data_IF_737817477310
#
_entry.id   IF_737817477310
#
_cell.length_a   1.000
_cell.length_b   1.000
_cell.length_c   1.000
_cell.angle_alpha   90.00
_cell.angle_beta   90.00
_cell.angle_gamma   90.00
#
_symmetry.space_group_name_H-M   'P 1'
#
loop_
_entity.id
_entity.type
_entity.pdbx_description
1 polymer ?
#
# COMPACT_ATOMS: atom_id res chain seq x y z
N UNK A 1 -5.48 9.13 -9.21
CA UNK A 1 -4.99 8.22 -8.58
C UNK A 1 -5.90 6.43 -8.99
N UNK A 2 -5.43 5.76 -9.36
CA UNK A 2 -5.96 4.04 -9.14
C UNK A 2 -6.21 3.90 -7.68
N UNK A 3 -7.55 3.04 -7.57
CA UNK A 3 -7.82 2.61 -6.20
C UNK A 3 -8.69 1.20 -6.77
N UNK A 4 -8.71 0.52 -5.87
CA UNK A 4 -9.89 -0.92 -5.98
C UNK A 4 -10.75 -0.97 -4.88
N UNK A 5 -11.95 -0.49 -5.38
CA UNK A 5 -13.23 -0.87 -4.61
C UNK A 5 -14.16 -2.69 -4.81
N UNK A 6 -13.44 -2.99 -3.20
CA UNK A 6 -14.35 -4.47 -2.80
C UNK A 6 -15.79 -3.95 -2.86
N UNK A 7 -16.43 -4.76 -3.75
CA UNK A 7 -17.79 -5.40 -3.92
C UNK A 7 -17.79 -6.39 -3.65
N UNK A 8 -19.08 -7.35 -2.15
CA UNK A 8 -19.40 -8.07 -1.88
C UNK A 8 -20.37 -8.75 -3.04
N UNK A 9 -19.96 -10.11 -3.50
CA UNK A 9 -21.01 -10.73 -4.27
C UNK A 9 -22.25 -11.69 -3.24
N UNK A 10 -23.45 -11.66 -3.70
CA UNK A 10 -24.09 -12.85 -3.05
C UNK A 10 -25.24 -13.29 -4.01
N UNK A 11 -24.26 -14.36 -4.62
CA UNK A 11 -25.06 -15.49 -5.77
C UNK A 11 -26.04 -16.25 -5.07
N UNK A 12 -26.87 -16.48 -5.15
CA UNK A 12 -27.99 -17.44 -4.89
C UNK A 12 -27.07 -18.94 -5.03
N UNK A 13 -27.88 -20.39 -4.49
CA UNK A 13 -27.06 -21.66 -4.87
C UNK A 13 -26.47 -22.30 -6.17
N UNK A 14 -27.48 -21.69 -7.24
CA UNK A 14 -26.95 -22.07 -8.40
C UNK A 14 -25.67 -21.24 -9.18
N UNK A 15 -25.61 -19.80 -9.06
CA UNK A 15 -25.05 -18.55 -9.56
C UNK A 15 -23.54 -19.05 -8.50
N UNK A 16 -23.80 -19.78 -7.47
CA UNK A 16 -22.73 -20.03 -6.54
C UNK A 16 -21.67 -21.13 -6.83
N UNK A 17 -22.66 -22.25 -6.76
CA UNK A 17 -22.36 -23.43 -7.65
C UNK A 17 -21.25 -23.48 -9.13
N UNK A 18 -21.87 -22.38 -9.94
CA UNK A 18 -21.05 -21.91 -11.46
C UNK A 18 -19.69 -21.22 -11.19
N UNK A 19 -19.53 -20.53 -9.91
CA UNK A 19 -18.75 -19.80 -9.46
C UNK A 19 -17.64 -21.28 -8.49
N UNK A 20 -18.43 -22.13 -8.64
CA UNK A 20 -17.35 -22.34 -7.95
C UNK A 20 -16.49 -23.85 -8.68
N UNK A 21 -17.58 -24.32 -9.82
CA UNK A 21 -16.39 -24.52 -10.76
C UNK A 21 -16.12 -23.94 -11.72
N UNK A 22 -15.78 -22.98 -12.21
CA UNK A 22 -15.32 -21.68 -13.10
C UNK A 22 -14.18 -21.44 -12.57
N UNK A 23 -13.95 -20.94 -11.02
CA UNK A 23 -12.53 -20.55 -10.48
C UNK A 23 -11.93 -21.13 -10.85
N UNK A 24 -11.72 -22.34 -9.73
CA UNK A 24 -11.08 -23.70 -10.14
C UNK A 24 -10.52 -24.41 -11.35
N UNK A 25 -11.35 -24.18 -12.20
CA UNK A 25 -11.03 -24.81 -13.27
C UNK A 25 -10.34 -23.93 -14.23
N UNK A 26 -10.34 -22.88 -14.00
CA UNK A 26 -9.64 -21.70 -14.73
C UNK A 26 -8.02 -21.43 -14.15
N UNK A 27 -8.02 -21.27 -12.93
CA UNK A 27 -6.62 -22.01 -12.26
C UNK A 27 -6.02 -23.25 -12.65
N UNK A 28 -6.93 -24.48 -12.48
CA UNK A 28 -6.12 -25.45 -13.19
C UNK A 28 -5.55 -25.61 -14.71
N UNK A 29 -6.43 -24.97 -15.48
CA UNK A 29 -6.08 -24.33 -17.04
C UNK A 29 -4.67 -23.54 -16.85
N UNK A 30 -4.63 -22.71 -16.11
CA UNK A 30 -4.05 -21.31 -15.63
C UNK A 30 -2.33 -22.60 -15.50
N UNK A 31 -2.39 -23.45 -14.71
CA UNK A 31 -1.16 -24.49 -14.47
C UNK A 31 -0.80 -25.01 -15.55
N UNK A 32 -2.01 -25.60 -15.95
CA UNK A 32 -1.13 -26.31 -17.11
C UNK A 32 -0.95 -25.75 -18.48
N UNK A 33 -1.13 -24.70 -19.20
CA UNK A 33 -0.33 -23.34 -19.82
C UNK A 33 1.07 -22.61 -19.36
N UNK A 34 0.85 -22.87 -17.45
CA UNK A 34 2.10 -22.12 -17.10
C UNK A 34 3.39 -23.75 -16.99
N UNK A 35 3.19 -24.66 -16.88
CA UNK A 35 3.83 -25.95 -17.54
C UNK A 35 4.39 -26.08 -18.97
N UNK A 36 3.33 -25.66 -19.93
CA UNK A 36 3.63 -25.77 -21.27
C UNK A 36 4.56 -24.62 -21.19
N UNK A 37 4.21 -23.51 -20.90
CA UNK A 37 5.48 -22.43 -21.08
C UNK A 37 6.63 -22.14 -20.68
N UNK A 38 6.33 -23.25 -19.26
CA UNK A 38 8.06 -23.56 -18.49
C UNK A 38 8.52 -24.96 -19.35
N UNK A 39 8.11 -25.77 -20.07
CA UNK A 39 8.62 -26.57 -20.48
C UNK A 39 9.10 -26.45 -21.70
N UNK A 40 8.25 -25.34 -23.12
CA UNK A 40 8.59 -24.90 -24.20
C UNK A 40 9.62 -23.46 -23.77
N UNK A 41 9.51 -22.44 -22.84
CA UNK A 41 10.60 -21.73 -22.81
C UNK A 41 10.34 -20.97 -21.27
N UNK A 42 11.12 -22.25 -20.47
CA UNK A 42 11.42 -21.62 -19.26
C UNK A 42 10.22 -20.69 -18.66
N UNK A 43 11.25 -19.86 -18.20
CA UNK A 43 10.34 -18.48 -17.74
C UNK A 43 10.45 -17.37 -18.42
N UNK A 44 10.70 -17.48 -19.95
CA UNK A 44 10.37 -16.33 -20.68
C UNK A 44 9.41 -16.80 -21.58
N UNK A 45 8.19 -17.38 -21.45
CA UNK A 45 7.29 -17.58 -22.43
C UNK A 45 6.34 -16.29 -22.17
N UNK A 46 6.54 -15.50 -23.79
CA UNK A 46 5.34 -14.53 -24.19
C UNK A 46 3.80 -15.03 -24.60
N UNK A 47 3.21 -13.41 -24.68
CA UNK A 47 1.93 -13.79 -24.55
C UNK A 47 1.58 -14.88 -25.92
N UNK A 48 2.29 -13.87 -26.79
CA UNK A 48 2.14 -14.32 -28.38
C UNK A 48 2.08 -15.74 -28.62
N UNK A 49 3.27 -16.77 -28.38
CA UNK A 49 4.02 -17.89 -28.44
C UNK A 49 3.55 -18.80 -27.61
N UNK A 50 2.84 -18.59 -26.29
CA UNK A 50 1.62 -19.23 -25.73
C UNK A 50 0.30 -19.07 -26.06
N UNK A 51 -0.48 -18.04 -26.61
CA UNK A 51 -1.61 -18.22 -27.55
C UNK A 51 -1.26 -18.75 -28.92
N UNK A 52 -0.30 -19.08 -28.78
CA UNK A 52 -0.23 -20.16 -30.89
C UNK A 52 -0.29 -21.76 -30.01
N UNK A 53 0.22 -21.91 -29.20
CA UNK A 53 0.00 -23.27 -28.48
C UNK A 53 -0.88 -23.78 -27.69
N UNK A 54 -1.38 -22.65 -26.92
CA UNK A 54 -2.36 -23.01 -25.59
C UNK A 54 -4.33 -22.77 -25.97
N UNK A 55 -4.34 -21.94 -27.15
CA UNK A 55 -5.11 -21.25 -27.18
C UNK A 55 -6.30 -22.47 -27.91
N UNK A 56 -6.10 -22.97 -28.65
CA UNK A 56 -7.12 -23.90 -29.27
C UNK A 56 -7.10 -25.43 -28.27
N UNK A 57 -6.66 -25.90 -27.38
CA UNK A 57 -6.50 -26.59 -26.35
C UNK A 57 -7.52 -26.16 -25.20
N UNK A 58 -7.18 -24.99 -24.52
CA UNK A 58 -7.92 -24.38 -24.06
C UNK A 58 -9.65 -24.11 -24.37
N UNK A 59 -9.82 -23.56 -25.71
CA UNK A 59 -10.96 -23.69 -26.29
C UNK A 59 -11.60 -25.18 -26.21
N UNK A 60 -11.29 -26.13 -26.36
CA UNK A 60 -11.42 -27.77 -26.14
C UNK A 60 -11.47 -28.04 -24.57
N UNK A 61 -11.39 -27.55 -24.14
CA UNK A 61 -11.91 -27.41 -22.15
C UNK A 61 -13.13 -27.10 -21.60
N UNK A 62 -13.50 -25.97 -22.86
CA UNK A 62 -14.95 -25.20 -22.85
C UNK A 62 -14.59 -23.86 -22.36
N UNK A 63 -13.58 -22.91 -22.44
CA UNK A 63 -13.21 -21.81 -21.98
C UNK A 63 -13.52 -20.93 -23.37
N UNK A 64 -14.23 -20.01 -23.08
CA UNK A 64 -14.99 -18.95 -24.11
C UNK A 64 -13.59 -18.13 -24.62
N UNK A 65 -13.82 -17.58 -25.65
CA UNK A 65 -12.99 -17.05 -26.61
C UNK A 65 -12.03 -15.96 -25.51
N UNK A 66 -12.46 -14.82 -25.25
CA UNK A 66 -12.02 -14.17 -24.43
C UNK A 66 -11.17 -14.99 -22.85
N UNK A 67 -11.97 -15.91 -22.56
CA UNK A 67 -11.49 -16.00 -21.13
C UNK A 67 -10.08 -16.77 -21.15
N UNK A 68 -9.81 -17.55 -22.21
CA UNK A 68 -8.73 -18.50 -22.82
C UNK A 68 -7.33 -17.40 -23.06
N UNK A 69 -7.65 -15.98 -23.68
CA UNK A 69 -6.82 -15.06 -23.95
C UNK A 69 -6.56 -14.07 -22.92
N UNK A 70 -7.59 -13.74 -21.67
CA UNK A 70 -6.99 -13.36 -20.31
C UNK A 70 -6.62 -15.02 -19.65
N UNK A 71 -6.48 -15.79 -19.57
CA UNK A 71 -6.04 -16.32 -18.84
C UNK A 71 -4.35 -16.95 -19.61
N UNK A 72 -4.14 -16.94 -20.64
CA UNK A 72 -2.78 -16.83 -20.82
C UNK A 72 -2.00 -16.10 -20.89
N UNK A 73 -2.61 -14.28 -21.00
CA UNK A 73 -1.86 -12.99 -20.69
C UNK A 73 -1.89 -13.17 -19.24
N UNK A 74 -2.57 -13.71 -18.17
CA UNK A 74 -2.25 -14.00 -17.09
C UNK A 74 -1.33 -14.15 -16.68
N UNK A 75 -0.93 -16.03 -17.02
CA UNK A 75 0.37 -16.95 -16.76
C UNK A 75 1.32 -15.87 -17.55
N UNK A 76 1.41 -15.94 -18.92
CA UNK A 76 2.69 -14.21 -19.18
C UNK A 76 3.18 -13.25 -18.07
N UNK A 77 2.01 -12.82 -17.63
CA UNK A 77 2.10 -11.66 -16.25
C UNK A 77 2.99 -12.03 -15.31
N UNK A 78 2.41 -13.41 -14.94
CA UNK A 78 2.91 -14.11 -13.78
C UNK A 78 4.58 -14.40 -14.31
N UNK A 79 4.83 -14.78 -14.96
CA UNK A 79 6.32 -14.96 -15.42
C UNK A 79 6.89 -13.87 -15.69
N UNK A 80 6.26 -12.44 -16.30
CA UNK A 80 7.00 -11.17 -16.31
C UNK A 80 7.55 -10.60 -14.92
N UNK A 81 6.37 -10.61 -14.16
CA UNK A 81 6.15 -10.69 -12.77
C UNK A 81 7.47 -11.30 -12.14
N UNK A 82 7.76 -12.27 -12.53
CA UNK A 82 8.63 -13.52 -11.54
C UNK A 82 10.13 -12.87 -11.64
N UNK A 83 10.32 -12.81 -13.01
CA UNK A 83 11.40 -12.09 -13.40
C UNK A 83 12.07 -10.91 -13.11
N UNK A 84 11.00 -10.25 -13.06
CA UNK A 84 11.09 -8.40 -12.23
C UNK A 84 11.30 -8.80 -10.97
N UNK A 85 11.02 -9.65 -10.00
CA UNK A 85 11.68 -9.65 -8.52
C UNK A 85 12.64 -10.53 -8.28
N UNK A 86 13.53 -11.15 -9.91
CA UNK A 86 14.80 -12.00 -10.13
C UNK A 86 15.53 -10.78 -9.87
N UNK A 87 15.35 -10.43 -10.69
CA UNK A 87 16.12 -8.71 -10.95
C UNK A 87 16.36 -8.13 -9.96
N UNK A 88 15.17 -7.76 -9.54
CA UNK A 88 15.14 -6.53 -8.42
C UNK A 88 15.82 -7.39 -7.57
N UNK A 89 16.71 -8.75 -7.16
CA UNK A 89 16.96 -9.52 -6.28
C UNK A 89 16.50 -9.52 -4.60
N UNK A 90 14.84 -9.57 -5.12
CA UNK A 90 13.54 -10.10 -4.09
C UNK A 90 13.53 -11.20 -3.60
N UNK A 91 14.65 -12.14 -4.51
CA UNK A 91 14.67 -13.64 -3.96
C UNK A 91 16.15 -14.02 -3.94
N UNK A 92 17.00 -12.83 -3.59
CA UNK A 92 18.28 -12.95 -3.14
C UNK A 92 19.08 -13.43 -4.07
N UNK A 93 20.70 -13.28 -3.66
CA UNK A 93 21.17 -13.78 -4.88
C UNK A 93 21.21 -15.34 -5.99
N UNK A 94 21.49 -15.67 -6.64
CA UNK A 94 21.85 -17.13 -7.36
C UNK A 94 21.74 -18.44 -6.59
N UNK A 95 22.51 -18.37 -5.04
CA UNK A 95 22.62 -19.32 -4.80
C UNK A 95 21.75 -19.29 -3.41
N UNK A 96 20.83 -18.76 -3.01
CA UNK A 96 19.96 -18.91 -2.84
C UNK A 96 18.66 -19.92 -3.04
N UNK A 97 18.26 -20.17 -1.98
CA UNK A 97 17.01 -21.45 -2.09
C UNK A 97 16.07 -21.20 -2.23
N UNK A 98 15.37 -19.84 -2.38
CA UNK A 98 14.31 -19.30 -2.82
C UNK A 98 14.57 -18.97 -3.93
N UNK A 99 15.30 -18.35 -4.94
CA UNK A 99 15.57 -18.19 -6.12
C UNK A 99 15.48 -19.65 -7.00
N UNK A 100 16.79 -20.34 -6.59
CA UNK A 100 16.82 -21.62 -7.10
C UNK A 100 15.35 -22.38 -7.16
N UNK A 101 14.61 -22.59 -6.39
CA UNK A 101 13.19 -23.10 -5.93
C UNK A 101 12.07 -22.21 -7.34
N UNK A 102 12.22 -21.23 -7.16
CA UNK A 102 11.26 -20.46 -8.19
C UNK A 102 12.03 -20.52 -9.78
N UNK A 103 13.40 -20.48 -9.89
CA UNK A 103 13.65 -21.26 -11.18
C UNK A 103 13.67 -22.12 -12.11
N UNK A 104 13.45 -23.32 -10.86
CA UNK A 104 13.31 -24.48 -11.04
C UNK A 104 12.11 -25.35 -11.26
N UNK A 105 11.01 -24.45 -11.38
CA UNK A 105 9.29 -24.99 -11.83
C UNK A 105 9.07 -24.10 -12.07
N UNK A 106 7.44 -24.44 -13.10
CA UNK A 106 6.31 -23.40 -13.48
C UNK A 106 5.90 -22.55 -12.29
N UNK A 107 5.29 -21.55 -12.63
CA UNK A 107 4.10 -20.69 -11.47
C UNK A 107 2.84 -21.39 -11.51
N UNK A 108 2.94 -21.42 -10.27
CA UNK A 108 1.46 -22.29 -9.78
C UNK A 108 0.39 -21.15 -9.03
N UNK A 109 -0.58 -20.84 -9.89
CA UNK A 109 -1.74 -20.42 -9.64
C UNK A 109 -2.72 -21.71 -8.52
N UNK A 110 -3.22 -20.85 -6.92
CA UNK A 110 -3.95 -21.55 -6.01
C UNK A 110 -5.41 -21.76 -6.80
N UNK A 111 -5.71 -23.04 -6.29
CA UNK A 111 -7.06 -23.60 -6.81
C UNK A 111 -7.93 -22.07 -6.52
N UNK A 112 -7.86 -21.72 -5.68
CA UNK A 112 -8.93 -20.41 -5.51
C UNK A 112 -7.96 -19.12 -5.86
N UNK A 113 -7.13 -18.87 -6.37
CA UNK A 113 -6.56 -17.27 -6.95
C UNK A 113 -7.45 -16.65 -7.69
N UNK A 114 -7.54 -15.36 -7.59
CA UNK A 114 -8.25 -14.50 -8.09
C UNK A 114 -8.48 -14.34 -9.79
N UNK A 115 -9.20 -14.63 -10.70
CA UNK A 115 -9.41 -14.28 -11.72
C UNK A 115 -10.09 -13.27 -12.44
N UNK A 116 -9.28 -12.47 -13.25
CA UNK A 116 -9.80 -11.10 -14.04
C UNK A 116 -10.38 -11.39 -14.99
N UNK A 117 -11.41 -10.89 -14.94
CA UNK A 117 -12.00 -10.65 -16.15
C UNK A 117 -12.12 -8.76 -16.86
N UNK A 118 -12.40 -9.00 -18.21
CA UNK A 118 -13.21 -7.87 -18.73
C UNK A 118 -14.79 -7.36 -19.29
N UNK A 119 -14.86 -6.56 -19.77
CA UNK A 119 -16.24 -6.05 -19.74
C UNK A 119 -16.73 -6.79 -20.69
N UNK A 120 -16.18 -7.79 -21.64
CA UNK A 120 -16.90 -8.66 -22.40
C UNK A 120 -17.67 -9.93 -21.42
N UNK A 121 -16.67 -10.06 -20.29
CA UNK A 121 -17.01 -10.98 -19.69
C UNK A 121 -17.43 -11.02 -18.13
N UNK A 122 -17.56 -9.80 -17.89
CA UNK A 122 -18.09 -9.29 -16.57
C UNK A 122 -19.08 -8.01 -17.14
N UNK A 123 -20.02 -7.41 -16.87
CA UNK A 123 -20.98 -6.51 -16.56
C UNK A 123 -21.27 -5.86 -15.55
N UNK A 124 -21.39 -4.58 -15.44
CA UNK A 124 -22.09 -4.24 -13.92
C UNK A 124 -23.72 -3.35 -14.35
N UNK A 125 -24.48 -3.63 -13.74
CA UNK A 125 -25.71 -3.01 -13.30
C UNK A 125 -25.79 -2.45 -12.01
N UNK A 126 -26.08 -1.02 -12.19
CA UNK A 126 -25.31 -0.15 -10.90
C UNK A 126 -26.89 0.11 -10.04
N UNK A 127 -27.62 0.41 -11.07
CA UNK A 127 -29.06 0.94 -10.73
C UNK A 127 -29.66 -0.61 -9.96
N UNK A 128 -29.05 -1.64 -10.41
CA UNK A 128 -29.82 -2.82 -9.98
C UNK A 128 -29.34 -3.49 -9.01
N UNK A 129 -28.15 -2.82 -8.59
CA UNK A 129 -26.91 -3.50 -8.00
C UNK A 129 -26.37 -4.96 -8.23
N UNK A 130 -26.78 -5.23 -9.59
CA UNK A 130 -25.92 -6.73 -9.93
C UNK A 130 -24.73 -6.84 -11.12
N UNK A 131 -24.28 -7.97 -10.78
CA UNK A 131 -23.60 -8.06 -12.12
C UNK A 131 -23.82 -9.48 -12.83
N UNK A 132 -23.34 -9.09 -14.35
CA UNK A 132 -23.81 -10.50 -14.80
C UNK A 132 -21.98 -10.86 -15.46
N UNK A 133 -21.71 -12.48 -15.20
CA UNK A 133 -19.87 -12.68 -15.08
C UNK A 133 -20.42 -14.07 -16.16
N UNK A 134 -19.40 -14.76 -16.95
CA UNK A 134 -19.28 -14.95 -17.81
C UNK A 134 -18.53 -16.35 -17.07
N UNK A 135 -19.28 -17.56 -16.69
CA UNK A 135 -18.50 -18.82 -16.16
C UNK A 135 -18.59 -20.34 -17.35
N UNK A 136 -18.20 -20.97 -16.94
CA UNK A 136 -18.47 -22.31 -17.96
C UNK A 136 -19.45 -23.17 -17.82
N UNK A 137 -20.18 -22.43 -17.20
CA UNK A 137 -22.11 -22.89 -17.61
C UNK A 137 -22.91 -21.76 -18.22
N UNK A 138 -21.87 -20.95 -18.89
CA UNK A 138 -22.75 -19.72 -19.28
C UNK A 138 -22.64 -19.04 -18.87
N UNK A 139 -23.33 -18.10 -19.47
CA UNK A 139 -23.62 -16.55 -18.59
C UNK A 139 -24.59 -16.37 -17.49
N UNK A 140 -23.93 -15.90 -15.83
CA UNK A 140 -24.63 -16.53 -14.82
C UNK A 140 -25.03 -14.43 -14.69
N UNK A 141 -26.17 -14.13 -14.77
CA UNK A 141 -27.12 -13.23 -14.66
C UNK A 141 -27.47 -12.48 -13.29
N UNK A 142 -27.74 -11.42 -13.51
CA UNK A 142 -28.27 -10.94 -11.93
C UNK A 142 -27.53 -11.15 -10.48
N UNK A 143 -26.56 -11.11 -10.51
CA UNK A 143 -25.91 -11.75 -9.26
C UNK A 143 -25.88 -10.47 -8.59
N UNK A 144 -26.36 -10.22 -7.11
CA UNK A 144 -26.46 -9.24 -6.40
C UNK A 144 -24.97 -8.71 -5.58
N UNK A 145 -24.86 -7.46 -6.11
CA UNK A 145 -23.46 -7.26 -4.92
C UNK A 145 -24.02 -6.30 -4.22
N UNK A 146 -23.02 -6.29 -2.66
CA UNK A 146 -23.33 -5.25 -1.89
C UNK A 146 -22.14 -4.54 -1.58
N UNK A 147 -21.89 -2.87 -1.36
CA UNK A 147 -20.93 -2.04 -1.02
C UNK A 147 -21.45 -1.23 -0.34
N UNK A 148 -20.64 -0.15 0.19
CA UNK A 148 -20.87 1.45 1.08
C UNK A 148 -22.04 2.28 -0.25
N UNK A 149 -22.86 3.20 0.28
CA UNK A 149 -22.79 4.48 -0.73
C UNK A 149 -21.90 5.38 -1.76
N UNK A 150 -20.67 4.98 -0.81
CA UNK A 150 -19.48 5.90 -1.70
C UNK A 150 -19.14 5.22 -2.65
N UNK A 151 -18.58 3.21 -2.36
CA UNK A 151 -18.58 2.70 -3.04
C UNK A 151 -18.98 2.68 -4.14
N UNK A 152 -20.07 2.66 -4.08
CA UNK A 152 -21.29 2.56 -5.43
C UNK A 152 -21.30 3.60 -6.17
N UNK A 153 -21.21 4.99 -5.47
CA UNK A 153 -20.77 6.68 -6.53
C UNK A 153 -19.29 6.40 -7.22
N UNK A 154 -18.42 5.75 -6.52
CA UNK A 154 -16.88 5.83 -7.00
C UNK A 154 -17.20 4.66 -8.43
N UNK A 155 -17.46 3.44 -8.31
CA UNK A 155 -17.66 2.66 -9.11
C UNK A 155 -18.86 3.20 -10.26
N UNK A 156 -19.76 3.80 -10.31
CA UNK A 156 -20.12 4.24 -11.41
C UNK A 156 -20.00 5.37 -11.87
N UNK A 157 -18.73 6.46 -11.20
CA UNK A 157 -18.35 7.43 -11.84
C UNK A 157 -16.84 7.18 -12.54
N UNK A 158 -16.25 6.29 -11.85
CA UNK A 158 -14.57 5.93 -11.99
C UNK A 158 -14.05 4.55 -12.41
N UNK A 159 -15.34 3.79 -12.42
CA UNK A 159 -14.63 2.33 -13.24
C UNK A 159 -14.22 1.84 -14.16
N UNK A 160 -12.52 1.88 -14.26
CA UNK A 160 -12.52 1.59 -15.47
C UNK A 160 -11.43 0.31 -15.89
N UNK A 161 -11.51 -0.40 -16.79
CA UNK A 161 -10.77 -1.66 -16.88
C UNK A 161 -11.71 -2.67 -16.47
N UNK A 162 -10.81 -3.52 -16.13
CA UNK A 162 -10.49 -4.94 -15.70
C UNK A 162 -11.25 -5.17 -14.45
N UNK A 163 -12.13 -6.73 -13.50
CA UNK A 163 -11.96 -7.03 -12.73
C UNK A 163 -11.73 -7.79 -11.83
N UNK A 164 -11.56 -8.47 -10.57
CA UNK A 164 -11.04 -9.58 -10.46
C UNK A 164 -12.11 -10.26 -9.39
N UNK A 165 -12.65 -11.08 -9.97
CA UNK A 165 -13.16 -12.04 -8.94
C UNK A 165 -12.58 -13.52 -8.11
N UNK A 166 -12.65 -12.75 -6.60
CA UNK A 166 -12.18 -13.14 -5.50
C UNK A 166 -13.05 -14.41 -4.55
N UNK A 167 -12.30 -15.45 -4.16
CA UNK A 167 -13.30 -16.00 -3.29
C UNK A 167 -12.14 -16.43 -1.98
N UNK A 168 -13.02 -15.64 -1.06
CA UNK A 168 -12.38 -15.65 0.33
C UNK A 168 -12.79 -15.67 1.32
N UNK A 169 -12.19 -16.30 2.57
CA UNK A 169 -13.26 -16.79 3.42
C UNK A 169 -14.63 -17.55 3.77
N UNK A 170 -14.72 -17.89 2.15
CA UNK A 170 -16.34 -18.75 2.05
C UNK A 170 -17.26 -17.43 1.44
N UNK A 171 -16.67 -16.54 0.89
CA UNK A 171 -17.25 -15.32 0.32
C UNK A 171 -16.71 -15.04 -0.84
N UNK A 172 -17.66 -14.54 -2.06
CA UNK A 172 -17.11 -14.10 -3.43
C UNK A 172 -17.13 -12.70 -3.30
N UNK A 173 -15.95 -12.10 -4.14
CA UNK A 173 -16.12 -10.38 -4.14
C UNK A 173 -15.57 -10.63 -5.19
N UNK A 174 -16.31 -8.73 -5.75
CA UNK A 174 -15.40 -8.01 -7.26
C UNK A 174 -14.69 -7.15 -6.46
N UNK A 175 -13.34 -6.96 -6.80
CA UNK A 175 -12.37 -6.08 -6.87
C UNK A 175 -12.36 -5.17 -7.91
N UNK A 176 -12.65 -4.13 -8.56
CA UNK A 176 -12.94 -3.25 -9.52
C UNK A 176 -11.96 -1.99 -9.30
N UNK A 177 -11.33 -2.54 -10.36
CA UNK A 177 -10.15 -0.95 -10.44
C UNK A 177 -10.78 0.53 -10.87
N UNK A 178 -11.04 1.41 -9.99
CA UNK A 178 -11.61 2.53 -10.71
C UNK A 178 -10.29 3.56 -10.46
N UNK A 179 -10.66 4.58 -11.72
CA UNK A 179 -9.46 5.81 -11.82
C UNK A 179 -9.99 7.23 -11.88
N UNK A 180 -10.02 7.32 -9.79
CA UNK A 180 -10.22 8.51 -9.43
C UNK A 180 -9.45 9.55 -9.77
N UNK A 181 -10.04 10.80 -10.60
CA UNK A 181 -9.43 11.86 -10.27
C UNK A 181 -8.44 12.57 -9.56
N UNK A 182 -7.51 13.32 -9.40
CA UNK A 182 -6.65 14.12 -8.14
C UNK A 182 -7.76 15.19 -7.87
N UNK A 183 -8.07 15.50 -6.95
CA UNK A 183 -8.93 16.71 -6.45
C UNK A 183 -7.85 17.94 -6.45
N UNK A 184 -8.11 19.00 -6.94
CA UNK A 184 -7.54 20.26 -7.08
C UNK A 184 -7.49 20.64 -5.29
N UNK A 185 -6.03 21.15 -5.30
CA UNK A 185 -5.70 21.46 -4.26
C UNK A 185 -6.20 22.88 -4.28
N UNK A 186 -6.85 23.07 -2.52
CA UNK A 186 -7.06 24.58 -2.32
C UNK A 186 -5.93 25.68 -2.27
N UNK A 187 -6.04 26.46 -2.02
CA UNK A 187 -4.87 27.62 -1.64
C UNK A 187 -4.74 27.58 0.04
N UNK A 188 -3.57 26.77 0.72
CA UNK A 188 -3.84 26.87 2.31
C UNK A 188 -3.47 28.11 2.87
N UNK A 189 -4.50 28.69 4.17
CA UNK A 189 -4.19 29.67 4.72
C UNK A 189 -2.98 29.83 5.85
N UNK A 190 -2.85 28.11 5.85
CA UNK A 190 -1.39 28.09 6.75
C UNK A 190 -1.23 26.43 6.52
N UNK A 191 -0.15 25.78 7.53
CA UNK A 191 0.41 24.42 6.96
C UNK A 191 0.18 24.22 8.37
N UNK A 192 -0.33 22.48 8.69
CA UNK A 192 0.21 21.76 10.13
C UNK A 192 1.71 20.98 9.48
N UNK A 193 2.23 21.16 10.24
CA UNK A 193 3.84 20.59 10.55
C UNK A 193 3.82 19.71 10.80
N UNK A 194 4.24 18.53 10.87
CA UNK A 194 4.37 17.03 11.10
C UNK A 194 5.01 16.35 11.92
N UNK A 195 6.06 16.17 12.64
CA UNK A 195 7.13 15.99 13.32
C UNK A 195 6.71 14.32 13.36
N UNK A 196 7.61 13.15 12.59
CA UNK A 196 7.77 11.99 13.21
C UNK A 196 8.81 10.95 13.99
N UNK A 197 8.13 10.84 14.88
CA UNK A 197 9.21 9.83 16.37
C UNK A 197 9.50 8.74 16.73
N UNK A 198 9.95 8.16 16.99
CA UNK A 198 10.37 6.62 17.78
C UNK A 198 9.31 6.73 18.95
N UNK A 199 9.54 8.11 19.94
CA UNK A 199 8.23 7.79 21.23
C UNK A 199 7.11 8.28 21.28
N UNK A 200 7.36 9.33 20.22
CA UNK A 200 5.75 10.37 19.92
C UNK A 200 5.89 10.04 18.14
N UNK A 201 4.91 9.66 18.26
CA UNK A 201 4.79 8.56 16.82
C UNK A 201 4.52 9.43 15.93
N UNK A 202 3.93 10.57 16.48
CA UNK A 202 3.34 11.97 15.33
C UNK A 202 3.08 13.09 16.16
N UNK A 203 4.26 14.03 15.98
CA UNK A 203 3.69 15.96 17.05
C UNK A 203 3.46 16.68 16.13
N UNK A 204 1.95 17.74 16.03
CA UNK A 204 1.94 18.17 15.23
C UNK A 204 2.23 19.59 15.57
N UNK A 205 2.71 20.57 14.67
CA UNK A 205 2.83 22.06 15.01
C UNK A 205 1.72 23.12 15.92
N UNK A 206 0.52 21.86 16.37
CA UNK A 206 -0.42 22.86 17.22
C UNK A 206 -0.55 22.19 18.13
N UNK A 207 0.78 21.07 19.02
CA UNK A 207 0.48 20.42 20.12
C UNK A 207 0.09 19.31 19.78
N UNK A 208 -0.45 18.59 19.11
CA UNK A 208 -1.21 17.37 19.22
C UNK A 208 -0.28 16.73 18.73
N UNK A 209 -0.14 15.47 20.28
CA UNK A 209 1.03 14.26 20.33
C UNK A 209 0.31 12.97 20.38
N UNK A 210 0.37 12.06 19.31
CA UNK A 210 0.30 10.67 19.08
C UNK A 210 1.42 9.72 19.88
N UNK A 211 0.64 9.53 21.42
CA UNK A 211 1.76 9.02 22.23
C UNK A 211 2.30 7.46 21.53
N UNK A 212 3.27 7.30 21.60
CA UNK A 212 3.96 5.93 21.34
C UNK A 212 3.22 4.88 22.61
N UNK A 213 3.23 5.56 23.89
CA UNK A 213 3.04 4.36 25.27
C UNK A 213 2.23 3.46 25.27
N UNK A 214 1.27 3.03 24.86
CA UNK A 214 0.60 1.60 24.20
C UNK A 214 1.24 1.03 23.44
N UNK A 215 1.87 1.34 22.55
CA UNK A 215 2.69 0.78 20.92
C UNK A 215 3.96 0.66 21.76
N UNK A 216 4.68 0.85 22.40
CA UNK A 216 6.46 0.86 23.00
C UNK A 216 5.18 -0.24 24.29
N UNK A 217 4.41 -0.23 24.93
CA UNK A 217 4.09 -1.72 25.64
C UNK A 217 4.16 -2.56 24.55
N UNK A 218 2.99 -2.56 23.85
CA UNK A 218 3.14 -3.51 22.75
C UNK A 218 4.51 -4.04 22.23
N UNK A 219 5.14 -3.43 21.66
CA UNK A 219 6.07 -3.64 21.32
C UNK A 219 7.32 -4.40 22.03
N UNK A 220 7.80 -3.96 23.10
CA UNK A 220 8.03 -4.35 24.43
C UNK A 220 7.65 -5.97 24.52
N UNK A 221 6.40 -6.28 24.61
CA UNK A 221 6.23 -7.56 24.38
C UNK A 221 6.10 -8.37 23.41
N UNK A 222 6.02 -7.96 22.42
CA UNK A 222 6.48 -8.76 21.03
C UNK A 222 8.24 -8.78 20.92
N UNK A 223 8.85 -8.21 21.54
CA UNK A 223 10.52 -8.16 21.25
C UNK A 223 10.62 -9.18 22.42
N UNK A 224 10.01 -9.55 23.41
CA UNK A 224 10.11 -10.65 24.25
C UNK A 224 9.69 -11.88 23.64
N UNK A 225 8.07 -11.70 23.44
CA UNK A 225 8.00 -13.16 22.93
C UNK A 225 8.98 -13.69 21.56
N UNK A 226 9.57 -12.57 20.86
CA UNK A 226 10.16 -13.01 19.59
C UNK A 226 11.55 -13.54 20.33
N UNK A 227 12.21 -13.07 21.40
CA UNK A 227 13.21 -13.36 21.87
C UNK A 227 12.98 -15.08 22.14
N UNK A 228 11.63 -15.38 23.34
CA UNK A 228 11.59 -16.75 23.52
C UNK A 228 11.42 -17.67 22.97
N UNK A 229 10.38 -17.15 21.51
CA UNK A 229 10.30 -18.39 20.22
C UNK A 229 11.87 -18.41 19.52
N UNK A 230 12.99 -17.71 19.23
CA UNK A 230 14.01 -17.71 18.72
C UNK A 230 14.63 -18.80 19.90
N UNK A 231 15.06 -18.60 20.56
CA UNK A 231 15.80 -19.08 21.53
C UNK A 231 15.31 -20.60 21.62
N UNK A 232 13.77 -21.27 21.08
CA UNK A 232 13.27 -22.26 20.82
C UNK A 232 13.91 -23.19 19.79
N UNK A 233 14.28 -22.26 18.51
CA UNK A 233 15.29 -22.88 17.53
C UNK A 233 14.27 -23.95 16.85
N UNK A 234 13.12 -24.34 16.96
CA UNK A 234 12.45 -25.51 16.43
C UNK A 234 11.58 -25.03 15.46
N UNK A 235 10.97 -26.06 14.63
CA UNK A 235 10.53 -25.62 13.07
C UNK A 235 8.81 -24.58 13.17
N UNK A 236 8.41 -25.35 14.30
CA UNK A 236 7.18 -24.19 15.04
C UNK A 236 6.87 -23.18 15.73
N UNK A 237 8.22 -22.87 16.26
CA UNK A 237 8.38 -21.19 16.72
C UNK A 237 9.04 -20.60 15.34
N UNK A 238 9.78 -21.04 14.20
CA UNK A 238 9.73 -20.44 13.51
C UNK A 238 8.37 -19.84 12.57
N UNK A 239 7.46 -20.79 12.85
CA UNK A 239 5.93 -20.19 11.67
C UNK A 239 4.95 -19.65 12.65
N UNK A 240 5.18 -19.59 14.39
CA UNK A 240 4.75 -18.68 15.07
C UNK A 240 5.49 -17.31 15.19
N UNK A 241 6.49 -17.06 15.16
CA UNK A 241 7.24 -16.05 14.74
C UNK A 241 6.88 -15.18 13.33
N UNK A 242 6.60 -15.76 12.69
CA UNK A 242 5.91 -15.25 11.38
C UNK A 242 5.01 -14.73 11.29
N UNK A 243 3.67 -15.61 11.85
CA UNK A 243 2.66 -15.27 12.45
C UNK A 243 2.49 -14.00 12.89
N UNK A 244 3.08 -13.70 14.04
CA UNK A 244 3.51 -12.58 15.13
C UNK A 244 3.90 -11.63 14.35
N UNK A 245 4.87 -11.72 13.11
CA UNK A 245 5.73 -10.45 12.68
C UNK A 245 4.42 -10.09 11.53
N UNK A 246 3.57 -10.49 11.31
CA UNK A 246 2.47 -10.49 10.63
C UNK A 246 1.82 -9.30 11.08
N UNK A 247 1.33 -10.17 12.68
CA UNK A 247 0.58 -9.21 13.10
C UNK A 247 0.53 -7.82 13.53
N UNK A 248 2.12 -7.77 13.86
CA UNK A 248 2.31 -6.88 14.15
C UNK A 248 2.75 -5.58 13.02
N UNK A 249 3.39 -6.19 11.72
CA UNK A 249 3.16 -5.45 10.78
C UNK A 249 1.57 -4.54 10.56
N UNK A 250 0.38 -5.80 10.66
CA UNK A 250 -0.58 -5.26 10.59
C UNK A 250 -1.24 -4.01 11.67
N UNK A 251 -0.80 -4.57 12.82
CA UNK A 251 -1.38 -3.14 13.99
C UNK A 251 -0.29 -2.23 13.42
N UNK A 252 1.25 -1.89 13.51
CA UNK A 252 1.31 -0.68 13.25
C UNK A 252 0.93 0.19 11.90
N UNK A 253 0.71 -0.77 10.68
CA UNK A 253 -0.33 -0.06 9.54
C UNK A 253 -1.68 0.09 9.56
N UNK A 254 -2.19 -0.39 10.50
CA UNK A 254 -3.58 0.34 11.38
C UNK A 254 -3.22 1.38 11.89
N UNK A 255 -2.38 1.76 12.74
CA UNK A 255 -2.26 2.66 13.64
C UNK A 255 -1.89 4.09 12.75
N UNK A 256 -1.14 4.01 11.65
CA UNK A 256 -0.70 4.59 10.65
C UNK A 256 -1.75 5.02 9.95
N UNK A 257 -3.02 4.20 9.59
CA UNK A 257 -4.04 4.50 9.20
C UNK A 257 -4.98 5.54 9.78
N UNK A 258 -4.90 5.30 10.80
CA UNK A 258 -5.79 5.95 11.82
C UNK A 258 -5.19 7.58 11.59
N UNK A 259 -3.73 7.61 12.78
CA UNK A 259 -2.82 8.91 12.69
C UNK A 259 -3.13 9.69 11.37
N UNK A 260 -2.69 9.20 10.19
CA UNK A 260 -2.69 9.63 8.43
C UNK A 260 -3.86 10.52 8.70
N UNK A 261 -5.27 9.58 8.68
CA UNK A 261 -6.75 10.06 8.80
C UNK A 261 -7.13 11.28 9.64
N UNK A 262 -6.67 11.06 10.48
CA UNK A 262 -6.85 12.45 11.69
C UNK A 262 -5.96 13.70 11.08
N UNK A 263 -4.93 13.41 10.85
CA UNK A 263 -4.25 15.08 10.78
C UNK A 263 -4.76 15.16 9.21
N UNK A 264 -4.79 14.20 8.47
CA UNK A 264 -5.48 15.14 7.10
C UNK A 264 -6.83 15.14 7.22
N UNK A 265 -7.91 15.09 8.23
CA UNK A 265 -9.31 15.70 8.10
C UNK A 265 -8.89 16.79 8.85
N UNK A 266 -8.11 16.75 10.07
CA UNK A 266 -8.04 18.21 11.09
C UNK A 266 -7.22 19.36 9.67
N UNK A 267 -6.16 19.22 8.88
CA UNK A 267 -5.72 20.07 7.82
C UNK A 267 -7.12 20.08 7.06
N UNK A 268 -7.74 19.51 6.31
CA UNK A 268 -9.13 19.79 5.50
C UNK A 268 -9.89 20.86 6.44
N UNK A 269 -10.58 20.18 7.62
CA UNK A 269 -11.37 20.62 8.43
C UNK A 269 -10.94 22.55 8.42
N UNK A 270 -9.84 22.65 8.65
CA UNK A 270 -8.76 24.49 9.10
C UNK A 270 -8.63 24.92 7.78
N UNK A 271 -8.90 24.25 6.29
CA UNK A 271 -8.17 24.34 5.07
C UNK A 271 -6.40 25.10 5.01
N UNK A 272 -5.83 24.12 5.86
CA UNK A 272 -4.66 24.18 5.76
C UNK A 272 -3.81 22.66 5.05
N UNK A 273 -2.75 23.47 4.50
CA UNK A 273 -1.68 21.94 4.25
C UNK A 273 -1.32 20.78 4.94
N UNK A 274 -0.92 20.39 4.53
CA UNK A 274 0.13 19.38 5.41
C UNK A 274 1.74 19.54 5.15
N UNK A 275 2.22 19.64 5.73
CA UNK A 275 3.85 19.52 6.09
C UNK A 275 4.89 18.40 6.55
N UNK A 276 5.42 17.89 6.09
CA UNK A 276 6.75 16.19 6.60
C UNK A 276 7.96 16.73 5.85
N UNK A 277 9.08 16.42 7.02
CA UNK A 277 9.80 16.57 6.23
C UNK A 277 10.40 15.20 5.55
N UNK A 278 11.34 15.78 4.34
CA UNK A 278 11.76 14.39 3.29
C UNK A 278 12.68 13.57 4.10
N UNK A 279 12.64 12.42 4.33
CA UNK A 279 13.02 11.20 5.20
C UNK A 279 13.71 10.62 4.47
N UNK A 280 13.84 10.70 2.98
CA UNK A 280 14.06 9.75 2.24
C UNK A 280 15.88 9.65 2.06
N UNK A 281 16.50 8.19 2.46
CA UNK A 281 18.07 7.91 2.73
C UNK A 281 18.11 8.24 4.18
N UNK A 282 17.41 8.26 5.55
CA UNK A 282 17.86 8.26 6.84
C UNK A 282 18.18 7.36 7.05
N UNK A 283 17.90 5.44 6.91
CA UNK A 283 18.93 4.59 7.39
C UNK A 283 19.69 4.57 6.43
N UNK A 284 20.67 5.11 5.64
CA UNK A 284 21.95 5.37 5.40
C UNK A 284 23.07 6.13 6.21
N UNK A 285 22.21 7.45 6.63
CA UNK A 285 22.88 8.00 7.02
C UNK A 285 22.92 8.61 8.48
N UNK A 286 22.03 8.15 8.96
CA UNK A 286 22.04 7.28 11.01
C UNK A 286 22.56 5.86 10.92
N UNK A 287 23.58 5.77 11.67
CA UNK A 287 24.82 4.80 12.62
C UNK A 287 23.50 4.59 13.83
N UNK A 288 23.09 3.79 13.99
CA UNK A 288 21.79 3.53 15.16
C UNK A 288 22.85 2.53 16.22
N UNK A 289 22.81 2.51 17.23
CA UNK A 289 23.40 1.29 17.93
C UNK A 289 22.19 0.28 18.24
N UNK A 290 22.56 -1.06 18.62
CA UNK A 290 21.84 -2.59 17.83
C UNK A 290 20.83 -2.38 18.66
N UNK A 291 20.60 -2.05 19.26
CA UNK A 291 19.56 -1.95 20.55
C UNK A 291 18.56 -0.90 19.87
N UNK A 292 18.71 -0.13 19.01
CA UNK A 292 17.77 1.02 18.76
C UNK A 292 17.15 0.79 17.45
N UNK A 293 18.61 0.25 16.87
CA UNK A 293 18.21 -0.35 15.38
C UNK A 293 16.75 -1.57 15.07
N UNK A 294 16.72 -2.04 16.27
CA UNK A 294 15.63 -2.67 16.58
C UNK A 294 14.01 -2.26 16.74
N UNK A 295 14.31 -1.01 17.16
CA UNK A 295 12.98 -0.03 17.28
C UNK A 295 13.30 1.06 16.50
N UNK A 296 13.90 1.12 15.47
CA UNK A 296 13.93 2.37 14.19
C UNK A 296 13.17 1.22 13.15
N UNK A 297 13.62 0.12 13.03
CA UNK A 297 12.71 -0.82 12.04
C UNK A 297 11.20 -1.53 12.38
N UNK A 298 11.53 -1.10 14.03
CA UNK A 298 9.95 -1.71 13.83
C UNK A 298 8.64 -0.51 13.63
N UNK A 299 9.04 0.59 13.13
CA UNK A 299 8.04 1.45 12.72
C UNK A 299 7.97 1.57 11.77
N UNK A 300 7.60 2.17 10.26
CA UNK A 300 7.56 1.90 9.23
C UNK A 300 7.06 3.84 9.14
N UNK A 301 7.86 4.67 9.27
CA UNK A 301 7.82 6.23 9.23
C UNK A 301 7.76 6.43 7.60
N UNK A 302 8.26 5.88 6.70
CA UNK A 302 7.91 6.14 5.09
C UNK A 302 6.30 5.70 4.66
N UNK A 303 6.18 4.53 5.32
CA UNK A 303 4.59 4.23 5.24
C UNK A 303 3.82 5.18 5.66
N UNK A 304 3.75 5.77 7.12
CA UNK A 304 3.11 7.00 7.04
C UNK A 304 3.11 8.47 6.44
N UNK A 305 4.01 8.57 5.84
CA UNK A 305 4.41 9.70 5.17
C UNK A 305 3.52 9.52 3.55
N UNK A 306 3.88 8.49 3.19
CA UNK A 306 3.17 7.52 1.86
C UNK A 306 1.27 7.78 1.94
N UNK A 307 1.16 7.38 3.71
CA UNK A 307 0.00 7.47 3.81
C UNK A 307 -1.00 8.60 4.05
N UNK A 308 -0.13 9.47 4.62
CA UNK A 308 -0.72 11.17 4.86
C UNK A 308 -0.67 11.28 3.13
N UNK A 309 0.38 11.63 2.32
CA UNK A 309 0.45 12.30 1.50
C UNK A 309 -0.33 11.85 0.26
N UNK A 310 -0.60 10.42 0.18
CA UNK A 310 -2.12 10.11 -0.70
C UNK A 310 -3.29 10.10 -0.25
N UNK A 311 -3.23 10.80 1.26
CA UNK A 311 -4.47 10.98 1.81
C UNK A 311 -4.82 12.44 1.55
N UNK A 312 -3.83 13.51 1.39
CA UNK A 312 -3.76 14.37 1.50
C UNK A 312 -4.16 14.64 0.06
N UNK A 313 -3.26 13.75 -1.65
CA UNK A 313 -4.30 14.31 -3.13
C UNK A 313 -5.29 13.42 -3.04
N UNK A 314 -5.97 12.51 -1.83
CA UNK A 314 -7.17 12.06 -1.80
C UNK A 314 -8.27 13.30 -1.74
N UNK A 315 -8.17 14.10 -1.08
CA UNK A 315 -8.84 14.69 -0.14
C UNK A 315 -8.56 16.37 -0.63
N UNK A 316 -7.64 16.77 -1.73
CA UNK A 316 -7.29 18.16 -1.99
C UNK A 316 -7.02 18.54 -0.96
N UNK A 317 -5.83 18.29 -0.20
CA UNK A 317 -5.34 18.74 0.73
C UNK A 317 -3.80 19.14 0.39
N UNK A 318 -3.36 20.67 0.19
CA UNK A 318 -1.91 20.29 -0.37
C UNK A 318 -0.67 19.86 0.71
N UNK A 319 -0.04 19.28 0.23
CA UNK A 319 0.73 18.47 0.89
C UNK A 319 2.62 18.80 0.08
N UNK A 320 3.09 19.26 1.16
CA UNK A 320 4.72 19.57 0.82
C UNK A 320 5.75 18.42 2.04
N UNK A 321 6.51 18.54 1.00
CA UNK A 321 8.00 17.68 1.65
C UNK A 321 9.18 18.71 1.82
N UNK A 322 9.56 18.70 3.29
CA UNK A 322 10.49 19.88 3.61
C UNK A 322 12.00 19.23 3.84
N UNK A 323 13.13 19.72 3.46
CA UNK A 323 14.57 19.14 3.58
C UNK A 323 14.21 19.24 6.00
N UNK A 324 14.32 17.96 5.88
CA UNK A 324 14.78 17.97 7.52
C UNK A 324 16.20 18.69 8.09
N UNK A 325 16.82 18.87 7.42
CA UNK A 325 18.62 19.30 8.01
C UNK A 325 18.45 20.79 8.86
N UNK A 326 18.59 20.60 10.23
CA UNK A 326 18.87 21.33 11.34
C UNK A 326 17.13 21.90 11.99
N UNK A 327 15.88 20.84 11.25
CA UNK A 327 14.58 21.24 11.81
C UNK A 327 14.80 21.33 13.51
N UNK A 328 15.41 20.15 14.29
CA UNK A 328 15.41 20.05 15.45
C UNK A 328 16.24 20.95 16.20
N UNK A 329 17.20 21.53 15.73
CA UNK A 329 18.00 22.65 16.08
C UNK A 329 17.68 24.25 16.07
N UNK A 330 17.05 24.59 14.81
CA UNK A 330 16.67 25.72 14.72
C UNK A 330 15.67 26.66 15.60
N UNK A 331 16.23 27.26 16.57
CA UNK A 331 14.47 28.21 17.03
C UNK A 331 13.69 28.78 16.24
N UNK A 332 12.33 28.53 16.49
CA UNK A 332 11.08 29.23 15.65
C UNK A 332 11.28 30.70 15.95
N UNK A 333 11.41 30.85 16.62
CA UNK A 333 11.28 32.28 17.48
C UNK A 333 12.41 33.13 16.99
N UNK A 334 13.42 32.92 16.90
CA UNK A 334 14.38 34.18 16.62
C UNK A 334 15.63 33.18 15.72
N UNK A 335 15.57 32.10 14.65
CA UNK A 335 16.22 31.52 13.39
C UNK A 335 17.60 31.15 14.31
N UNK A 336 18.11 31.48 15.63
CA UNK A 336 19.08 30.97 16.11
C UNK A 336 19.53 29.34 15.71
N UNK A 337 20.41 28.69 15.07
CA UNK A 337 20.13 27.53 14.83
C UNK A 337 21.71 26.83 15.44
N UNK A 338 21.60 26.28 16.34
CA UNK A 338 22.77 25.31 17.11
C UNK A 338 22.18 24.25 17.84
N UNK A 339 23.44 23.74 17.75
CA UNK A 339 23.25 21.49 18.45
C UNK A 339 22.94 22.25 20.03
N UNK A 340 23.86 23.18 20.48
CA UNK A 340 23.46 23.06 21.73
C UNK A 340 22.11 23.72 22.39
N UNK A 341 21.12 24.02 21.00
CA UNK A 341 19.77 24.39 21.39
C UNK A 341 18.70 22.80 21.88
N UNK A 342 19.81 21.48 21.50
CA UNK A 342 18.87 20.66 21.91
C UNK A 342 19.98 19.94 22.75
N UNK A 343 20.24 20.15 24.20
CA UNK A 343 20.93 19.31 24.42
C UNK A 343 20.45 17.73 25.01
N UNK A 344 19.01 17.55 25.03
CA UNK A 344 18.80 16.26 25.75
C UNK A 344 17.55 16.01 23.79
N UNK A 345 17.57 14.57 24.01
CA UNK A 345 16.58 14.28 22.71
C UNK A 345 14.98 15.03 22.60
N UNK A 346 14.55 15.29 24.15
CA UNK A 346 13.08 16.06 24.15
C UNK A 346 13.41 16.73 24.41
N UNK A 347 14.07 17.81 24.67
CA UNK A 347 13.90 19.16 25.28
C UNK A 347 14.30 20.02 24.22
N UNK A 348 14.51 20.96 24.39
CA UNK A 348 14.69 22.07 23.11
C UNK A 348 14.73 23.41 23.96
N UNK A 349 15.93 24.22 24.08
CA UNK A 349 16.44 25.35 24.91
C UNK A 349 16.97 26.13 24.12
N UNK A 350 16.28 27.44 23.86
CA UNK A 350 17.44 28.21 22.29
C UNK A 350 18.60 28.71 23.51
N UNK A 351 19.65 28.56 22.73
CA UNK A 351 20.83 29.90 23.32
C UNK A 351 20.81 31.36 23.55
N UNK A 352 20.02 31.67 22.58
CA UNK A 352 20.07 33.42 21.82
C UNK A 352 18.30 34.06 22.67
N UNK A 353 17.63 33.49 22.60
CA UNK A 353 16.13 33.71 23.41
C UNK A 353 15.48 32.94 24.55
N UNK A 354 15.70 32.04 24.67
CA UNK A 354 15.75 31.57 26.43
C UNK A 354 13.76 30.36 25.48
N UNK A 355 13.27 30.27 24.31
CA UNK A 355 12.29 29.64 23.98
C UNK A 355 13.08 28.68 24.31
N UNK A 356 12.26 27.14 25.19
CA UNK A 356 11.92 25.91 25.40
C UNK A 356 10.83 25.30 25.25
N UNK A 357 11.15 24.21 25.33
CA UNK A 357 9.91 23.19 25.19
C UNK A 357 10.25 22.17 24.50
N UNK A 358 9.03 21.41 24.13
CA UNK A 358 9.33 19.78 23.33
C UNK A 358 9.75 19.81 22.41
N UNK A 359 10.76 19.12 21.93
CA UNK A 359 12.00 19.13 21.03
C UNK A 359 10.81 18.77 19.59
N UNK A 360 10.13 18.12 19.81
CA UNK A 360 9.17 17.41 19.02
C UNK A 360 8.20 18.40 17.98
N UNK A 361 8.01 19.21 19.02
CA UNK A 361 6.66 20.30 18.70
C UNK A 361 7.62 21.47 18.30
N UNK A 362 8.92 22.06 18.84
CA UNK A 362 9.85 22.99 18.16
C UNK A 362 10.04 22.45 16.44
N UNK A 363 10.25 20.66 16.51
CA UNK A 363 10.44 20.10 15.15
C UNK A 363 9.05 20.49 13.94
N UNK A 364 8.17 20.37 14.48
CA UNK A 364 6.78 20.49 14.29
C UNK A 364 6.61 22.15 13.65
N UNK A 365 7.14 22.87 14.48
CA UNK A 365 6.82 24.06 14.48
C UNK A 365 7.70 24.73 12.76
N UNK A 366 8.74 23.73 13.08
CA UNK A 366 9.69 24.67 11.60
C UNK A 366 9.23 24.38 10.98
N UNK A 367 8.92 22.98 10.84
CA UNK A 367 8.30 21.82 9.53
C UNK A 367 7.23 22.77 8.88
N UNK A 368 6.70 23.63 9.65
CA UNK A 368 5.55 24.20 9.10
C UNK A 368 5.78 25.84 8.66
N UNK A 369 6.58 26.61 9.33
CA UNK A 369 7.78 27.25 8.90
C UNK A 369 8.04 27.11 7.50
N UNK A 370 8.87 26.06 7.20
CA UNK A 370 9.47 26.39 5.78
C UNK A 370 8.34 25.90 4.83
N UNK A 371 7.53 25.09 5.04
CA UNK A 371 6.06 24.68 4.36
C UNK A 371 5.79 26.41 3.89
N UNK A 372 5.57 27.08 4.83
CA UNK A 372 5.16 28.44 4.52
C UNK A 372 6.12 28.96 3.25
N UNK A 373 7.30 29.40 3.73
CA UNK A 373 8.19 29.33 2.86
C UNK A 373 8.28 28.75 1.22
N UNK A 374 8.43 27.62 1.24
CA UNK A 374 8.55 27.10 0.31
C UNK A 374 7.36 27.00 -0.49
N UNK A 375 6.02 27.19 0.07
CA UNK A 375 4.93 27.44 -0.83
C UNK A 375 4.84 28.66 -1.68
N UNK A 376 5.21 29.54 -0.89
CA UNK A 376 5.12 30.98 -1.28
C UNK A 376 6.10 30.75 -2.78
N UNK A 377 7.41 30.24 -2.39
CA UNK A 377 7.90 30.18 -3.77
C UNK A 377 7.11 29.60 -5.03
N UNK A 378 6.70 28.23 -4.46
CA UNK A 378 6.16 27.35 -5.15
C UNK A 378 4.89 27.99 -6.06
N UNK A 379 3.97 28.98 -5.45
CA UNK A 379 3.06 29.38 -5.68
C UNK A 379 3.61 31.45 -6.80
N UNK A 380 4.37 31.57 -6.46
CA UNK A 380 5.00 32.64 -7.38
C UNK A 380 4.23 32.69 -9.24
N UNK A 381 3.67 33.30 -9.67
CA UNK A 381 3.86 33.72 -10.80
C UNK A 381 5.01 33.73 -11.62
N UNK A 382 5.16 32.97 -12.60
CA UNK A 382 6.38 32.85 -13.52
C UNK A 382 6.82 34.55 -13.93
N UNK A 383 8.27 34.77 -14.14
CA UNK A 383 8.01 36.12 -14.90
C UNK A 383 7.61 36.30 -15.89
N UNK A 384 6.42 37.45 -16.62
CA UNK A 384 6.13 37.36 -17.32
C UNK A 384 6.89 37.56 -18.80
N UNK A 385 6.85 36.81 -19.60
CA UNK A 385 7.29 36.76 -20.90
C UNK A 385 7.69 38.34 -21.42
N UNK A 386 9.08 38.40 -21.59
CA UNK A 386 9.99 39.87 -22.10
C UNK A 386 8.94 40.39 -23.42
#
# INVERSE_FOLDING_TARGET
MKLVVQVKLMPDAVQASAFERTLPSLNEAANWVSAVSFEAFALRGGVRELRKQCYGSLRERGLGAQAAQHLIKRVADAYTTLRANIQAGNLGPVTSKSRRKAESKPVVFRRHSAHTFDDRCLSWNYDAQTVSIWTLDGRVRNVRFACSPDALKQLVAYRRGESDLVFRDGKWFLYATIDLPDREDFEPVDWVGVDRGIVNLVTTSDGTNYQGRRVGRYRRWQARKRAELQAKRTRSAKQRLKKRAKKEARHATHLNHKISKTVVAVAQRTRRGVALEELRGIRHRVTVPRDQRARLSSWPFHQLGAFIAYKCRRNGVPFVEVDPAYTSQRCPRCGHTERANRQTRDHFHCRRCGLAGSSDHVAGVNVRNRARSAWAFVSMPGPAPA
#
